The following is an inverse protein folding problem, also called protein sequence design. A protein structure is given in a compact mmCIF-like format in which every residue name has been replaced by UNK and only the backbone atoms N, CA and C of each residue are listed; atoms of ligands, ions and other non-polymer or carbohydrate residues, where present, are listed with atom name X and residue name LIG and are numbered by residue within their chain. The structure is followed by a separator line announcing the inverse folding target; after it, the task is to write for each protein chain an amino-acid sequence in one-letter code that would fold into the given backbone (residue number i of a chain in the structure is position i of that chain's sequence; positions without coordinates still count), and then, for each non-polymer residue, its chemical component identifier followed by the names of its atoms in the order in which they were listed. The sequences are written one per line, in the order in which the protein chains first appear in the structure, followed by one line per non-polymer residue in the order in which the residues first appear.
data_IF_211157239478
#
_entry.id   IF_211157239478
#
_cell.length_a   1.000
_cell.length_b   1.000
_cell.length_c   1.000
_cell.angle_alpha   90.00
_cell.angle_beta   90.00
_cell.angle_gamma   90.00
#
_symmetry.space_group_name_H-M   'P 1'
#
loop_
_entity.id
_entity.type
_entity.pdbx_description
1 polymer ?
#
# COMPACT_ATOMS: atom_id res chain seq x y z
N UNK A 1 23.85 -17.60 10.15
CA UNK A 1 22.73 -16.49 10.66
C UNK A 1 23.85 -15.40 10.77
N UNK A 2 23.63 -14.00 9.81
CA UNK A 2 23.89 -13.15 10.48
C UNK A 2 22.89 -12.67 11.17
N UNK A 3 23.25 -11.90 12.31
CA UNK A 3 22.89 -11.31 13.10
C UNK A 3 22.27 -9.51 12.57
N UNK A 4 21.06 -9.63 12.41
CA UNK A 4 20.86 -8.14 11.92
C UNK A 4 21.02 -7.02 13.53
N UNK A 5 22.30 -6.19 13.06
CA UNK A 5 22.40 -5.60 14.36
C UNK A 5 21.68 -4.55 14.62
N UNK A 6 20.33 -4.31 14.13
CA UNK A 6 19.33 -3.48 14.58
C UNK A 6 18.46 -3.88 16.46
N UNK A 7 18.79 -5.17 15.72
CA UNK A 7 18.04 -6.12 17.08
C UNK A 7 18.84 -6.60 18.69
N UNK A 8 20.13 -6.25 18.45
CA UNK A 8 21.40 -6.43 19.95
C UNK A 8 20.68 -5.32 20.73
N UNK A 9 19.76 -4.29 20.74
CA UNK A 9 19.88 -3.55 21.70
C UNK A 9 18.30 -3.19 22.18
N UNK A 10 17.32 -4.17 21.80
CA UNK A 10 16.07 -3.23 22.39
C UNK A 10 15.19 -4.17 23.68
N UNK A 11 16.04 -4.77 24.04
CA UNK A 11 14.98 -5.45 25.50
C UNK A 11 15.70 -4.98 27.01
N UNK A 12 14.98 -3.72 26.72
CA UNK A 12 15.26 -3.31 28.69
C UNK A 12 14.36 -1.86 28.48
N UNK A 13 13.54 -1.33 29.42
CA UNK A 13 12.72 -0.31 29.63
C UNK A 13 13.45 1.19 29.96
N UNK A 14 14.89 0.84 29.36
CA UNK A 14 15.90 2.06 29.42
C UNK A 14 15.87 2.82 28.10
N UNK A 15 15.52 3.90 27.79
CA UNK A 15 16.07 4.30 26.29
C UNK A 15 15.24 5.54 25.61
N UNK A 16 13.67 5.22 26.35
CA UNK A 16 12.61 6.33 25.56
C UNK A 16 13.00 7.68 25.41
N UNK A 17 13.57 8.79 26.51
CA UNK A 17 14.13 10.12 26.17
C UNK A 17 14.80 9.87 25.33
N UNK A 18 15.59 9.14 25.37
CA UNK A 18 17.31 9.14 24.16
C UNK A 18 16.04 9.01 22.80
N UNK A 19 15.35 8.26 22.17
CA UNK A 19 14.42 7.88 21.06
C UNK A 19 14.01 9.52 21.06
N UNK A 20 13.39 10.02 22.05
CA UNK A 20 12.55 11.28 21.98
C UNK A 20 13.56 12.29 21.60
N UNK A 21 14.75 12.20 22.01
CA UNK A 21 15.53 13.77 21.60
C UNK A 21 16.27 13.18 20.35
N UNK A 22 16.34 11.75 19.86
CA UNK A 22 16.46 11.93 18.00
C UNK A 22 15.53 12.21 17.42
N UNK A 23 14.16 12.21 17.78
CA UNK A 23 13.08 12.52 17.24
C UNK A 23 13.26 14.01 16.52
N UNK A 24 13.48 15.06 17.77
CA UNK A 24 13.75 16.35 17.80
C UNK A 24 15.41 16.48 17.25
N UNK A 25 16.09 15.74 16.87
CA UNK A 25 17.43 15.44 16.41
C UNK A 25 16.88 15.32 14.89
N UNK A 26 15.78 15.11 14.44
CA UNK A 26 15.30 14.58 12.97
C UNK A 26 14.51 15.93 12.49
N UNK A 27 13.87 16.72 13.44
CA UNK A 27 13.26 17.97 12.73
C UNK A 27 14.43 19.02 13.01
N UNK A 28 15.77 19.15 13.97
CA UNK A 28 16.75 20.04 13.79
C UNK A 28 17.41 19.60 12.66
N UNK A 29 18.19 18.54 12.21
CA UNK A 29 18.38 17.82 10.99
C UNK A 29 17.96 18.48 10.04
N UNK A 30 16.76 18.31 9.40
CA UNK A 30 16.18 18.46 8.58
C UNK A 30 16.16 19.76 8.52
N UNK A 31 15.60 21.16 9.85
CA UNK A 31 16.04 22.93 9.87
C UNK A 31 17.55 23.02 9.17
N UNK A 32 18.43 22.14 9.69
CA UNK A 32 19.88 22.19 9.39
C UNK A 32 20.29 21.92 7.81
N UNK A 33 19.14 21.27 7.15
CA UNK A 33 19.38 20.54 5.42
C UNK A 33 19.76 19.26 5.78
N UNK A 34 19.66 18.10 6.74
CA UNK A 34 20.35 17.09 7.00
C UNK A 34 19.31 16.58 6.59
N UNK A 35 18.68 15.61 5.55
CA UNK A 35 17.22 14.84 5.65
C UNK A 35 17.34 13.86 6.21
N UNK A 36 16.17 13.06 6.76
CA UNK A 36 16.02 12.03 7.17
C UNK A 36 16.65 10.73 6.45
N UNK A 37 17.60 9.51 6.84
CA UNK A 37 18.51 8.65 6.19
C UNK A 37 17.59 8.08 6.22
N UNK A 38 16.82 7.43 5.17
CA UNK A 38 16.44 6.28 4.43
C UNK A 38 16.82 5.69 3.57
N UNK A 39 17.01 4.16 3.38
CA UNK A 39 18.17 3.48 1.99
C UNK A 39 17.16 3.92 0.80
N UNK A 40 17.82 4.87 -0.53
CA UNK A 40 16.85 4.93 -1.24
C UNK A 40 16.25 3.84 -2.51
N UNK A 41 15.93 3.36 -2.81
CA UNK A 41 15.31 1.64 -3.36
C UNK A 41 14.62 1.86 -4.80
N UNK A 42 15.07 1.65 -5.48
CA UNK A 42 13.75 1.63 -7.13
C UNK A 42 12.78 0.46 -7.09
N UNK A 43 13.42 -0.60 -6.42
CA UNK A 43 12.11 -1.70 -6.44
C UNK A 43 12.25 -2.52 -4.65
N UNK A 44 10.93 -3.16 -4.85
CA UNK A 44 11.25 -3.66 -3.61
C UNK A 44 12.17 -4.85 -3.13
N UNK A 45 12.71 -4.73 -2.24
CA UNK A 45 13.49 -5.39 -1.16
C UNK A 45 13.13 -6.76 -0.47
N UNK A 46 13.04 -7.89 -0.26
CA UNK A 46 12.54 -9.16 0.15
C UNK A 46 13.83 -9.58 1.57
N UNK A 47 12.84 -9.25 2.46
CA UNK A 47 13.52 -9.57 3.81
C UNK A 47 13.26 -11.21 4.52
N UNK A 48 12.17 -11.52 3.89
CA UNK A 48 12.31 -13.10 4.05
C UNK A 48 12.75 -14.09 3.38
N UNK A 49 13.92 -14.51 3.53
CA UNK A 49 14.76 -15.19 3.15
C UNK A 49 13.87 -16.88 2.86
N UNK A 50 12.98 -17.45 3.68
CA UNK A 50 12.31 -18.42 3.62
C UNK A 50 11.36 -19.06 2.81
N UNK A 51 10.93 -18.17 2.01
CA UNK A 51 9.74 -18.22 1.84
C UNK A 51 9.71 -17.70 -0.23
N UNK A 52 10.69 -17.15 -0.46
CA UNK A 52 10.85 -16.52 -1.98
C UNK A 52 12.69 -17.95 -1.98
N UNK A 53 12.35 -19.40 -1.84
CA UNK A 53 12.82 -20.27 -2.63
C UNK A 53 12.58 -19.93 -4.02
N UNK A 54 14.12 -19.74 -4.87
CA UNK A 54 14.28 -19.49 -6.14
C UNK A 54 13.17 -20.17 -7.01
N UNK A 55 11.88 -20.04 -7.15
CA UNK A 55 11.45 -20.24 -8.44
C UNK A 55 10.27 -19.58 -9.00
N UNK A 56 10.70 -18.48 -9.99
CA UNK A 56 10.07 -17.43 -10.68
C UNK A 56 8.84 -19.02 -11.08
N UNK A 57 7.84 -19.23 -10.67
CA UNK A 57 6.79 -20.16 -10.98
C UNK A 57 6.38 -19.17 -12.24
N UNK A 58 6.55 -19.05 -13.91
CA UNK A 58 5.53 -18.41 -14.82
C UNK A 58 4.19 -19.16 -14.64
N UNK A 59 3.48 -18.96 -14.13
CA UNK A 59 2.29 -19.19 -14.53
C UNK A 59 1.55 -19.08 -15.70
N UNK A 60 0.64 -19.79 -16.32
CA UNK A 60 0.38 -19.69 -17.91
C UNK A 60 -0.18 -18.43 -18.18
N UNK A 61 -0.47 -17.15 -16.77
CA UNK A 61 -0.89 -15.89 -17.17
C UNK A 61 0.02 -14.92 -17.58
N UNK A 62 1.44 -15.22 -17.66
CA UNK A 62 2.68 -14.20 -17.30
C UNK A 62 3.02 -13.79 -19.07
N UNK A 63 2.14 -14.23 -19.67
CA UNK A 63 2.05 -13.59 -21.10
C UNK A 63 0.99 -13.44 -21.66
N UNK A 64 0.15 -12.60 -20.60
CA UNK A 64 -1.38 -12.04 -21.43
C UNK A 64 -1.11 -11.37 -22.41
N UNK A 65 -1.45 -11.08 -23.58
CA UNK A 65 -1.13 -9.76 -24.58
C UNK A 65 -2.47 -9.36 -25.00
N UNK A 66 -2.36 -8.41 -24.58
CA UNK A 66 -3.50 -7.25 -25.07
C UNK A 66 -4.16 -7.19 -26.57
N UNK A 67 -5.03 -6.90 -26.91
CA UNK A 67 -5.72 -6.63 -28.05
C UNK A 67 -5.98 -5.31 -28.61
N UNK A 68 -4.60 -4.70 -27.69
CA UNK A 68 -4.81 -2.87 -28.69
C UNK A 68 -4.19 -3.00 -30.10
N UNK A 69 -4.67 -2.01 -30.70
CA UNK A 69 -4.18 -1.67 -31.79
C UNK A 69 -3.18 -0.52 -32.02
N UNK A 70 -1.53 -0.70 -32.32
CA UNK A 70 -0.37 0.03 -32.94
C UNK A 70 -1.47 1.48 -33.10
N UNK A 71 -1.87 1.74 -34.27
CA UNK A 71 -2.78 2.27 -35.09
C UNK A 71 -3.57 3.88 -34.05
N UNK A 72 -3.87 3.38 -33.16
CA UNK A 72 -4.62 4.01 -31.84
C UNK A 72 -3.86 5.06 -31.61
N UNK A 73 -4.63 6.42 -31.14
CA UNK A 73 -3.98 7.11 -30.48
C UNK A 73 -2.91 7.58 -29.35
N UNK A 74 -3.78 6.58 -28.47
CA UNK A 74 -2.76 6.26 -26.98
C UNK A 74 -3.06 4.96 -26.64
N UNK A 75 -2.08 3.96 -27.37
CA UNK A 75 -2.45 2.57 -27.38
C UNK A 75 -2.37 1.94 -25.82
N UNK A 76 -3.01 1.22 -25.30
CA UNK A 76 -3.14 0.79 -23.71
C UNK A 76 -3.17 1.98 -22.86
N UNK A 77 -3.39 2.87 -23.26
CA UNK A 77 -3.20 4.23 -22.22
C UNK A 77 -4.30 4.48 -21.21
N UNK A 78 -3.95 5.34 -20.28
CA UNK A 78 -5.47 5.27 -19.61
C UNK A 78 -7.03 5.36 -20.38
N UNK A 79 -7.92 4.83 -20.11
CA UNK A 79 -9.64 5.15 -20.49
C UNK A 79 -9.69 4.56 -21.78
N UNK A 80 -8.76 3.87 -22.43
CA UNK A 80 -8.53 2.73 -24.00
C UNK A 80 -9.31 1.67 -24.12
N UNK A 81 -9.82 0.60 -23.42
CA UNK A 81 -10.55 -0.56 -23.05
C UNK A 81 -9.16 -1.53 -22.92
N UNK A 82 -8.18 -1.51 -22.66
CA UNK A 82 -6.89 -2.20 -22.76
C UNK A 82 -7.07 -3.29 -21.73
N UNK A 83 -7.46 -4.32 -21.91
CA UNK A 83 -7.84 -5.64 -21.36
C UNK A 83 -6.60 -5.48 -19.97
N UNK A 84 -5.41 -5.87 -20.07
CA UNK A 84 -4.44 -5.83 -19.55
C UNK A 84 -4.35 -4.82 -18.74
N UNK A 85 -4.56 -3.59 -18.95
CA UNK A 85 -4.52 -2.28 -17.87
C UNK A 85 -6.07 -2.46 -17.22
N UNK A 86 -7.21 -2.78 -17.80
CA UNK A 86 -8.36 -2.90 -16.57
C UNK A 86 -8.38 -4.27 -15.87
N UNK A 87 -7.32 -4.78 -15.97
CA UNK A 87 -7.42 -6.14 -15.57
C UNK A 87 -5.92 -5.82 -13.90
N UNK A 88 -5.78 -4.62 -14.02
CA UNK A 88 -4.67 -4.25 -13.46
C UNK A 88 -3.09 -5.17 -13.36
N UNK A 89 -2.45 -5.60 -14.78
CA UNK A 89 -1.55 -5.98 -15.30
C UNK A 89 -0.80 -4.92 -16.16
N UNK A 90 0.38 -5.41 -15.77
CA UNK A 90 1.23 -4.31 -17.43
C UNK A 90 1.50 -4.84 -18.66
N UNK A 91 1.25 -4.32 -19.45
CA UNK A 91 1.32 -4.83 -20.63
C UNK A 91 2.74 -5.59 -21.43
N UNK A 92 3.14 -6.93 -21.57
CA UNK A 92 4.47 -7.30 -21.25
C UNK A 92 5.52 -6.92 -22.97
N UNK A 93 6.77 -7.46 -22.37
CA UNK A 93 7.47 -6.26 -23.43
C UNK A 93 6.88 -6.35 -25.32
N UNK A 94 6.44 -8.11 -25.16
CA UNK A 94 5.73 -8.31 -26.24
C UNK A 94 4.62 -7.83 -26.70
N UNK A 95 3.65 -6.55 -26.33
CA UNK A 95 2.97 -6.34 -27.10
C UNK A 95 2.83 -6.03 -27.77
N UNK A 96 1.73 -5.80 -28.85
CA UNK A 96 1.63 -5.68 -30.05
C UNK A 96 1.63 -4.06 -30.65
N UNK A 97 1.70 -3.21 -29.29
CA UNK A 97 2.06 -1.89 -29.82
C UNK A 97 3.28 -1.38 -29.81
N UNK A 98 3.94 -2.28 -29.51
CA UNK A 98 5.48 -1.89 -28.92
C UNK A 98 5.69 -1.00 -28.43
N UNK A 99 6.78 0.10 -28.78
CA UNK A 99 7.08 0.79 -27.90
C UNK A 99 5.94 2.12 -27.92
N UNK A 100 4.77 1.82 -28.74
CA UNK A 100 3.84 3.08 -28.54
C UNK A 100 2.91 2.63 -27.04
N UNK A 101 3.21 1.73 -26.52
CA UNK A 101 2.43 0.89 -25.32
C UNK A 101 2.51 1.80 -24.13
N UNK A 102 1.26 2.41 -23.57
CA UNK A 102 1.33 3.23 -22.65
C UNK A 102 1.20 2.88 -21.20
N UNK A 103 1.22 1.29 -21.16
CA UNK A 103 0.97 0.73 -20.26
C UNK A 103 1.95 -0.47 -19.81
N UNK A 104 3.30 0.58 -19.62
CA UNK A 104 4.91 -0.37 -19.58
C UNK A 104 5.29 0.68 -18.41
N UNK A 105 4.89 1.92 -18.39
CA UNK A 105 5.21 2.87 -17.02
C UNK A 105 5.60 2.34 -16.19
N UNK A 106 5.42 1.34 -15.10
CA UNK A 106 5.85 0.32 -13.83
C UNK A 106 6.82 0.34 -13.94
N UNK A 107 7.47 -0.80 -15.01
CA UNK A 107 8.63 -1.44 -14.96
C UNK A 107 9.77 -0.16 -15.73
N UNK A 108 9.37 0.60 -16.74
CA UNK A 108 10.39 1.58 -16.72
C UNK A 108 10.45 2.68 -16.36
N UNK A 109 9.74 2.82 -14.83
CA UNK A 109 9.44 4.15 -13.92
C UNK A 109 9.29 5.11 -14.93
N UNK A 110 8.47 5.27 -15.29
CA UNK A 110 8.26 6.21 -15.71
C UNK A 110 7.18 7.50 -15.05
N UNK A 111 7.66 7.74 -14.10
CA UNK A 111 6.85 8.79 -13.24
C UNK A 111 7.42 10.47 -13.86
N UNK A 112 6.17 11.34 -13.06
CA UNK A 112 6.83 12.60 -13.38
C UNK A 112 7.05 12.98 -12.50
N UNK A 113 8.03 14.34 -12.76
CA UNK A 113 8.57 14.96 -11.91
C UNK A 113 7.80 15.06 -10.40
N UNK A 114 8.63 14.87 -9.35
CA UNK A 114 7.81 15.03 -7.97
C UNK A 114 9.07 15.62 -6.88
N UNK A 115 8.28 16.41 -5.85
CA UNK A 115 9.46 16.93 -5.13
C UNK A 115 8.85 16.88 -3.82
N UNK A 116 9.53 16.79 -2.56
CA UNK A 116 9.07 17.10 -1.11
C UNK A 116 9.33 18.26 -0.27
N UNK A 117 7.98 18.70 0.06
CA UNK A 117 7.89 19.82 1.06
C UNK A 117 7.55 19.24 2.66
N UNK A 118 8.22 20.24 3.47
CA UNK A 118 7.69 20.01 4.32
C UNK A 118 6.41 20.66 4.79
N UNK A 119 5.27 19.83 5.77
CA UNK A 119 4.12 20.84 6.25
C UNK A 119 4.10 20.42 7.54
N UNK A 120 3.68 22.20 8.55
CA UNK A 120 3.68 22.20 9.80
C UNK A 120 2.79 21.36 10.20
N UNK A 121 1.68 20.50 10.13
CA UNK A 121 0.83 19.68 10.64
C UNK A 121 1.07 18.04 10.38
N UNK A 122 1.72 17.63 9.04
CA UNK A 122 1.90 16.62 8.34
C UNK A 122 3.13 16.14 8.35
N UNK A 123 4.33 16.62 8.55
CA UNK A 123 5.85 16.32 8.03
C UNK A 123 5.64 16.65 6.78
N UNK A 124 7.07 15.32 6.21
CA UNK A 124 6.88 15.76 4.77
C UNK A 124 6.22 15.21 3.90
N UNK A 125 6.03 15.83 2.92
CA UNK A 125 4.87 15.54 1.84
C UNK A 125 5.15 16.03 0.61
N UNK A 126 4.86 14.86 -0.01
CA UNK A 126 4.98 14.65 -1.99
C UNK A 126 4.27 15.92 -3.02
N UNK A 127 4.82 16.57 -3.73
CA UNK A 127 4.00 17.10 -4.81
C UNK A 127 4.49 17.03 -5.82
N UNK A 128 3.82 17.12 -6.66
CA UNK A 128 3.95 16.95 -8.00
C UNK A 128 4.47 18.77 -9.09
N UNK A 129 5.41 18.14 -9.70
CA UNK A 129 6.46 19.45 -10.68
C UNK A 129 5.37 19.60 -11.87
N UNK A 130 4.62 18.85 -12.57
CA UNK A 130 4.37 19.02 -13.84
C UNK A 130 2.57 18.57 -13.46
N UNK A 131 1.75 18.77 -15.12
CA UNK A 131 0.10 18.33 -14.45
C UNK A 131 0.22 16.73 -14.97
N UNK A 132 -0.84 15.99 -14.07
CA UNK A 132 -0.97 14.75 -13.92
C UNK A 132 -2.34 14.13 -14.54
N UNK A 133 -2.90 13.33 -15.25
CA UNK A 133 -3.72 13.30 -15.69
C UNK A 133 -4.52 12.20 -14.92
N UNK A 134 -6.01 12.34 -14.77
CA UNK A 134 -6.92 11.03 -14.61
C UNK A 134 -6.56 9.25 -14.89
N UNK A 135 -5.65 9.01 -14.29
CA UNK A 135 -5.91 7.20 -14.38
C UNK A 135 -4.21 7.34 -15.07
N UNK A 136 -3.24 8.62 -14.81
CA UNK A 136 -2.12 8.30 -15.02
C UNK A 136 -1.28 7.80 -13.88
N UNK A 137 -0.24 6.94 -13.73
CA UNK A 137 0.86 6.56 -13.03
C UNK A 137 1.45 7.95 -12.78
N UNK A 138 1.27 7.89 -11.30
CA UNK A 138 2.13 8.46 -10.11
C UNK A 138 3.48 8.36 -9.80
N UNK A 139 3.40 7.09 -8.93
CA UNK A 139 4.46 6.67 -8.68
C UNK A 139 4.21 5.15 -8.13
N UNK A 140 5.59 4.46 -7.97
CA UNK A 140 5.39 2.87 -7.38
C UNK A 140 5.65 3.23 -6.17
N UNK A 141 4.76 2.33 -5.63
CA UNK A 141 5.27 2.42 -3.55
C UNK A 141 5.92 1.38 -3.25
N UNK A 142 7.03 1.83 -3.30
CA UNK A 142 8.62 0.83 -2.60
C UNK A 142 8.95 0.32 -1.76
N UNK A 143 9.19 -0.36 -1.07
CA UNK A 143 9.96 -0.58 0.42
C UNK A 143 10.02 -1.99 0.75
N UNK A 144 10.44 -2.67 1.78
CA UNK A 144 11.07 -3.88 2.21
C UNK A 144 9.58 -4.53 2.19
N UNK A 145 10.02 -5.94 1.36
CA UNK A 145 8.56 -6.72 1.72
C UNK A 145 8.59 -7.69 3.02
N UNK A 146 7.90 -7.55 3.68
CA UNK A 146 7.91 -8.49 5.58
C UNK A 146 6.50 -9.12 5.45
N UNK A 147 6.53 -10.00 6.46
CA UNK A 147 5.91 -10.35 6.46
C UNK A 147 4.85 -10.10 8.02
N UNK A 148 4.06 -10.40 7.84
CA UNK A 148 2.79 -9.94 9.17
C UNK A 148 4.05 -9.92 10.59
N UNK A 149 3.79 -10.70 10.60
CA UNK A 149 4.90 -10.98 11.94
C UNK A 149 5.85 -10.18 12.30
N UNK A 150 7.03 -9.51 11.24
CA UNK A 150 7.81 -8.84 11.11
C UNK A 150 7.07 -7.61 11.30
N UNK A 151 6.05 -7.12 10.42
CA UNK A 151 5.15 -6.33 10.78
C UNK A 151 4.84 -5.53 12.47
N UNK A 152 4.34 -6.59 12.99
CA UNK A 152 3.95 -6.71 14.38
C UNK A 152 4.88 -6.59 15.18
N UNK A 153 6.13 -6.86 15.01
CA UNK A 153 7.09 -6.95 15.50
C UNK A 153 7.79 -5.61 15.65
N UNK A 154 8.15 -4.74 14.38
CA UNK A 154 8.45 -3.52 13.97
C UNK A 154 7.61 -2.31 14.48
N UNK A 155 6.13 -2.73 14.86
CA UNK A 155 5.55 -1.73 15.54
C UNK A 155 5.23 -1.98 16.93
N UNK A 156 5.54 -2.97 17.79
CA UNK A 156 5.79 -3.07 18.74
C UNK A 156 7.31 -2.45 19.66
N UNK A 157 8.37 -2.36 18.75
CA UNK A 157 9.79 -1.37 18.25
C UNK A 157 9.33 0.48 18.22
N UNK A 158 8.52 0.46 17.66
CA UNK A 158 8.03 1.74 17.10
C UNK A 158 7.27 2.65 18.43
N UNK A 159 6.44 1.66 18.92
CA UNK A 159 5.41 2.11 19.70
C UNK A 159 6.02 2.07 21.23
N UNK A 160 7.00 1.41 21.62
CA UNK A 160 7.80 1.87 22.67
C UNK A 160 9.38 2.97 22.39
N UNK A 161 9.52 3.13 21.25
CA UNK A 161 10.22 4.61 20.69
C UNK A 161 9.62 5.65 20.93
N UNK A 162 8.38 5.58 20.67
CA UNK A 162 7.62 6.76 20.60
C UNK A 162 7.10 7.19 18.72
N UNK A 163 7.86 6.56 18.06
CA UNK A 163 7.63 6.60 16.70
C UNK A 163 6.49 6.73 15.73
N UNK A 164 5.81 7.62 15.38
CA UNK A 164 4.36 8.11 14.62
C UNK A 164 4.97 7.40 13.31
N UNK A 165 5.39 7.82 12.51
CA UNK A 165 5.56 7.78 10.95
C UNK A 165 5.44 6.53 10.73
N UNK A 166 4.44 5.95 10.25
CA UNK A 166 3.97 4.63 9.90
C UNK A 166 4.16 4.68 8.41
N UNK A 167 4.74 3.66 7.75
CA UNK A 167 4.93 3.59 6.66
C UNK A 167 4.67 1.90 5.82
N UNK A 168 3.96 1.53 6.50
CA UNK A 168 3.55 -0.24 6.15
C UNK A 168 2.04 0.08 5.01
N UNK A 169 2.13 -0.56 3.73
CA UNK A 169 1.20 -0.52 2.87
C UNK A 169 0.77 -2.39 2.59
N UNK A 170 -0.13 -2.44 2.96
CA UNK A 170 -0.56 -4.28 2.06
C UNK A 170 -0.25 -4.36 1.31
N UNK A 171 0.06 -5.77 0.77
CA UNK A 171 0.71 -5.87 -1.08
C UNK A 171 -0.19 -7.12 -1.02
N UNK A 172 -0.33 -7.94 -0.09
CA UNK A 172 -1.04 -9.33 -0.72
C UNK A 172 -1.04 -9.95 0.97
N UNK A 173 -2.18 -11.19 0.94
CA UNK A 173 -2.08 -11.95 1.97
C UNK A 173 -1.17 -12.64 2.39
N UNK A 174 -0.46 -11.94 3.79
CA UNK A 174 0.27 -12.49 4.82
C UNK A 174 1.89 -11.34 4.37
N UNK A 175 1.67 -10.25 3.69
CA UNK A 175 2.96 -9.75 2.62
C UNK A 175 2.26 -7.91 2.65
N UNK A 176 3.56 -7.26 3.14
CA UNK A 176 3.46 -5.71 3.90
C UNK A 176 4.77 -5.07 2.99
N UNK A 177 4.68 -4.07 2.51
CA UNK A 177 6.05 -3.24 2.26
C UNK A 177 5.90 -2.32 3.23
N UNK A 178 6.91 -2.65 3.91
CA UNK A 178 7.49 -1.36 4.86
C UNK A 178 8.40 -0.44 3.81
N UNK A 179 8.34 1.04 4.01
CA UNK A 179 8.88 1.76 3.31
C UNK A 179 9.62 2.92 4.18
N UNK A 180 10.01 2.62 5.46
CA UNK A 180 10.63 3.30 6.37
C UNK A 180 11.76 3.08 6.08
N UNK A 181 12.59 1.63 6.70
CA UNK A 181 13.86 1.81 6.46
C UNK A 181 14.15 2.01 4.97
N UNK A 182 13.84 1.30 3.93
CA UNK A 182 14.23 1.67 2.61
C UNK A 182 13.15 2.08 1.87
N UNK A 183 13.03 2.56 0.63
CA UNK A 183 11.97 3.43 0.26
C UNK A 183 12.30 4.60 -1.21
N UNK A 184 11.64 4.86 -1.97
CA UNK A 184 11.69 5.68 -2.84
C UNK A 184 10.57 7.44 -2.38
N UNK A 185 10.42 8.19 -3.00
CA UNK A 185 9.51 9.13 -3.20
C UNK A 185 8.06 9.17 -2.46
N UNK A 186 7.51 8.04 -2.55
CA UNK A 186 6.09 7.37 -1.97
C UNK A 186 5.90 7.65 -0.89
N UNK A 187 6.84 7.28 -0.19
CA UNK A 187 6.76 7.52 1.49
C UNK A 187 6.27 8.76 2.05
N UNK A 188 6.33 9.59 1.25
CA UNK A 188 6.13 11.14 1.34
C UNK A 188 4.76 11.22 1.27
N UNK A 189 4.23 10.47 0.40
CA UNK A 189 2.40 10.90 -0.32
C UNK A 189 1.29 10.93 1.45
N UNK A 190 1.18 12.12 1.08
CA UNK A 190 0.12 12.45 2.94
C UNK A 190 -1.09 11.46 2.74
N UNK A 191 -1.66 11.12 3.69
CA UNK A 191 -3.14 10.91 3.93
C UNK A 191 -4.14 12.26 3.58
N UNK A 192 -5.29 12.11 2.98
CA UNK A 192 -6.10 12.44 2.66
C UNK A 192 -7.55 12.14 2.58
N UNK A 193 -8.86 12.43 3.07
CA UNK A 193 -10.00 12.18 3.31
C UNK A 193 -10.52 12.70 1.76
N UNK A 194 -10.05 13.48 1.45
CA UNK A 194 -10.48 13.81 -0.26
C UNK A 194 -9.57 13.41 -1.30
N UNK A 195 -9.02 12.51 -1.29
CA UNK A 195 -7.33 12.40 -1.92
C UNK A 195 -6.85 12.25 -3.30
N UNK A 196 -6.04 12.35 -3.84
CA UNK A 196 -6.04 12.28 -5.53
C UNK A 196 -5.65 11.34 -6.30
N UNK A 197 -5.42 10.21 -5.44
CA UNK A 197 -4.27 9.51 -5.84
C UNK A 197 -4.89 8.05 -5.28
N UNK A 198 -5.07 7.15 -5.58
CA UNK A 198 -5.45 5.56 -4.76
C UNK A 198 -4.18 4.76 -5.33
N UNK A 199 -3.84 3.84 -4.00
CA UNK A 199 -3.28 3.11 -4.05
C UNK A 199 -3.54 1.87 -4.89
N UNK A 200 -3.46 1.17 -5.84
CA UNK A 200 -3.52 0.15 -6.72
C UNK A 200 -2.44 -0.82 -7.02
N UNK A 201 -3.22 -2.09 -7.02
CA UNK A 201 -2.50 -3.69 -7.07
C UNK A 201 -2.18 -3.84 -8.52
N UNK A 202 -0.42 -3.95 -9.26
CA UNK A 202 -0.27 -4.02 -10.49
C UNK A 202 0.38 -5.43 -10.64
N UNK A 203 0.20 -6.09 -11.43
CA UNK A 203 1.12 -7.42 -11.85
C UNK A 203 1.47 -7.12 -12.62
N UNK A 204 3.09 -7.33 -12.58
CA UNK A 204 4.11 -7.03 -13.80
C UNK A 204 5.18 -7.93 -13.69
N UNK A 205 5.17 -8.40 -14.96
CA UNK A 205 6.36 -10.24 -15.02
C UNK A 205 6.07 -10.85 -13.76
N UNK A 206 4.29 -11.13 -13.57
CA UNK A 206 3.85 -12.21 -12.42
C UNK A 206 4.19 -11.58 -11.15
N UNK A 207 4.76 -10.26 -10.88
CA UNK A 207 4.67 -9.90 -9.39
C UNK A 207 3.70 -8.94 -8.83
N UNK A 208 2.98 -9.00 -8.11
CA UNK A 208 2.16 -7.80 -7.52
C UNK A 208 3.31 -6.61 -7.01
N UNK A 209 2.87 -5.43 -7.64
CA UNK A 209 3.16 -4.33 -7.15
C UNK A 209 2.24 -3.11 -6.57
N UNK A 210 2.48 -1.81 -6.01
CA UNK A 210 1.79 -1.31 -5.74
C UNK A 210 1.78 0.39 -6.27
N UNK A 211 1.45 0.97 -6.84
CA UNK A 211 1.10 2.07 -7.69
C UNK A 211 0.40 2.99 -7.19
N UNK A 212 0.98 4.39 -7.35
CA UNK A 212 0.17 5.36 -6.73
C UNK A 212 -0.38 5.81 -8.26
N UNK A 213 -1.83 5.74 -8.35
CA UNK A 213 -2.05 6.31 -9.56
C UNK A 213 -3.74 7.41 -9.42
N UNK A 214 -3.47 8.38 -10.56
CA UNK A 214 -4.57 9.84 -9.87
C UNK A 214 -5.95 9.27 -10.25
N UNK A 215 -6.79 9.60 -9.50
CA UNK A 215 -7.70 9.36 -9.61
C UNK A 215 -9.06 10.53 -9.96
N UNK A 216 -8.10 12.05 -9.99
CA UNK A 216 -9.00 13.07 -10.56
C UNK A 216 -7.30 13.92 -11.51
N UNK A 217 -7.88 14.85 -12.20
CA UNK A 217 -6.36 15.54 -12.82
C UNK A 217 -5.69 16.11 -11.85
N UNK A 218 -4.48 16.02 -11.68
CA UNK A 218 -3.79 16.67 -10.25
C UNK A 218 -2.82 17.94 -11.48
N UNK A 219 -3.05 19.65 -10.62
CA UNK A 219 -2.19 20.17 -10.81
C UNK A 219 -0.51 20.25 -11.17
N UNK A 220 0.40 21.22 -11.51
CA UNK A 220 1.69 21.03 -11.28
C UNK A 220 1.71 21.81 -9.84
N UNK A 221 2.44 21.55 -8.82
CA UNK A 221 2.39 22.03 -7.74
C UNK A 221 1.47 21.73 -6.80
N UNK A 222 0.49 20.81 -6.83
CA UNK A 222 -0.18 20.04 -5.94
C UNK A 222 0.50 19.16 -5.17
N UNK A 223 -0.13 18.94 -4.02
CA UNK A 223 0.01 17.48 -2.99
C UNK A 223 0.23 16.52 -3.09
N UNK A 224 0.29 15.08 -3.61
CA UNK A 224 0.00 13.77 -4.17
C UNK A 224 -0.25 13.38 -2.23
N UNK A 225 -1.48 12.78 -2.46
CA UNK A 225 -2.58 12.40 -1.05
C UNK A 225 -2.74 11.03 -1.64
N UNK A 226 -3.08 10.01 -0.80
CA UNK A 226 -4.42 9.15 -0.61
C UNK A 226 -4.83 8.45 0.27
N UNK A 227 -5.62 7.80 0.43
CA UNK A 227 -6.47 7.31 1.45
C UNK A 227 -5.59 6.31 1.86
N UNK A 228 -5.06 6.51 3.30
CA UNK A 228 -4.21 5.36 3.75
C UNK A 228 -4.94 3.86 4.14
N UNK A 229 -6.39 3.84 3.70
CA UNK A 229 -7.33 3.08 4.39
C UNK A 229 -6.75 2.20 5.29
N UNK A 230 -6.21 3.01 6.52
CA UNK A 230 -5.81 1.97 7.87
C UNK A 230 -6.79 0.72 8.57
N UNK A 231 -6.38 -0.22 8.32
CA UNK A 231 -7.35 -0.77 8.59
C UNK A 231 -6.91 -1.06 10.43
N UNK A 232 -8.14 -0.86 11.22
CA UNK A 232 -7.94 -1.10 13.11
C UNK A 232 -6.93 -2.27 13.24
N UNK A 233 -6.24 -1.87 13.93
CA UNK A 233 -5.14 -3.03 14.34
C UNK A 233 -5.16 -2.75 16.06
N UNK A 234 -5.43 -3.77 16.92
CA UNK A 234 -5.23 -3.24 18.25
C UNK A 234 -4.55 -3.13 18.88
N UNK A 235 -4.43 -2.28 20.02
CA UNK A 235 -3.28 -1.17 20.75
C UNK A 235 -2.46 0.12 19.93
N UNK A 236 -3.03 0.14 18.40
CA UNK A 236 -2.47 0.77 17.92
C UNK A 236 -3.57 2.02 17.92
N UNK A 237 -3.50 3.45 18.50
CA UNK A 237 -4.59 4.47 18.91
C UNK A 237 -4.56 4.57 17.13
N UNK A 238 -6.00 5.38 16.80
CA UNK A 238 -6.47 6.25 15.77
C UNK A 238 -5.65 7.64 16.05
N UNK A 239 -5.55 7.76 14.77
CA UNK A 239 -5.03 9.21 14.96
C UNK A 239 -5.58 10.51 14.21
N UNK A 240 -5.61 11.35 14.67
CA UNK A 240 -6.15 12.45 14.29
C UNK A 240 -5.55 12.99 12.75
N UNK A 241 -7.07 13.26 11.80
CA UNK A 241 -6.09 13.45 10.62
C UNK A 241 -6.63 14.77 10.16
N UNK A 242 -5.45 15.60 10.28
CA UNK A 242 -5.06 16.91 9.25
C UNK A 242 -4.56 17.56 8.16
N UNK A 243 -5.52 16.48 7.26
CA UNK A 243 -5.97 16.77 5.62
C UNK A 243 -6.41 18.20 5.65
N UNK A 244 -6.94 19.23 6.34
CA UNK A 244 -7.86 19.86 6.00
C UNK A 244 -9.01 19.96 5.03
N UNK A 245 -9.17 18.81 4.58
CA UNK A 245 -10.15 18.92 3.62
C UNK A 245 -11.67 19.08 4.53
N UNK A 246 -12.51 19.85 3.20
CA UNK A 246 -13.95 19.86 3.94
C UNK A 246 -14.81 18.44 4.39
N UNK A 247 -14.04 17.50 3.81
CA UNK A 247 -14.84 15.78 3.51
C UNK A 247 -13.79 15.20 5.02
N UNK A 248 -12.88 15.54 5.67
CA UNK A 248 -12.28 15.41 6.91
C UNK A 248 -13.25 14.34 7.87
N UNK A 249 -12.74 12.77 7.53
CA UNK A 249 -12.88 12.22 8.83
C UNK A 249 -12.81 12.29 10.04
N UNK A 250 -11.95 13.39 10.39
CA UNK A 250 -11.20 13.71 11.93
C UNK A 250 -10.46 12.75 12.36
N UNK A 251 -10.42 11.48 11.69
CA UNK A 251 -9.28 10.59 12.38
C UNK A 251 -8.97 10.00 10.62
N UNK A 252 -7.47 9.22 10.85
CA UNK A 252 -6.96 8.28 10.16
C UNK A 252 -7.40 6.92 10.51
N UNK A 253 -8.07 5.86 9.59
CA UNK A 253 -8.22 4.93 9.66
C UNK A 253 -10.02 4.47 10.27
N UNK A 254 -10.57 5.14 9.66
CA UNK A 254 -11.96 5.32 10.25
C UNK A 254 -12.83 4.25 10.54
N UNK A 255 -12.38 2.88 10.93
CA UNK A 255 -13.92 1.85 11.24
C UNK A 255 -13.48 1.60 12.44
N UNK A 256 -14.19 2.79 13.81
CA UNK A 256 -14.53 2.65 15.17
C UNK A 256 -14.34 1.41 16.13
N UNK A 257 -13.33 1.31 16.62
CA UNK A 257 -13.63 -0.64 17.24
C UNK A 257 -15.26 -1.01 17.50
N UNK A 258 -16.02 -0.50 17.31
CA UNK A 258 -17.50 -1.23 17.37
C UNK A 258 -17.71 -1.48 16.17
N UNK A 259 -17.13 -1.26 14.86
CA UNK A 259 -17.60 -1.51 13.38
C UNK A 259 -16.77 -3.07 13.51
N UNK A 260 -15.73 -3.24 13.73
CA UNK A 260 -14.90 -4.09 13.82
C UNK A 260 -15.43 -5.64 15.02
N UNK A 261 -15.71 -5.13 15.99
CA UNK A 261 -16.39 -6.45 17.27
C UNK A 261 -17.96 -6.37 16.49
N UNK A 262 -19.18 -5.36 15.37
CA UNK A 262 -19.57 -5.91 15.31
C UNK A 262 -19.75 -6.75 14.22
N UNK A 263 -18.26 -7.26 13.61
CA UNK A 263 -18.67 -8.06 12.20
C UNK A 263 -17.23 -9.56 12.89
N UNK A 264 -17.04 -9.39 13.92
CA UNK A 264 -16.42 -10.46 14.62
C UNK A 264 -17.97 -11.47 15.64
N UNK A 265 -18.71 -10.46 15.87
CA UNK A 265 -19.97 -10.92 16.22
C UNK A 265 -21.44 -12.16 14.83
N UNK A 266 -21.04 -11.12 14.15
CA UNK A 266 -21.48 -12.08 13.01
C UNK A 266 -20.66 -13.42 12.19
N UNK A 267 -19.64 -13.35 12.34
CA UNK A 267 -18.87 -14.45 12.41
C UNK A 267 -18.70 -15.66 12.96
N UNK A 268 -19.37 -15.79 14.77
CA UNK A 268 -20.05 -16.41 15.58
C UNK A 268 -21.53 -16.42 15.54
N UNK A 269 -22.69 -16.02 14.72
CA UNK A 269 -24.21 -16.81 14.71
C UNK A 269 -23.92 -18.25 13.94
N UNK A 270 -24.45 -18.92 14.28
CA UNK A 270 -24.53 -20.54 14.23
C UNK A 270 -25.56 -20.79 12.75
N UNK A 271 -25.09 -20.81 11.64
CA UNK A 271 -26.09 -21.35 10.42
C UNK A 271 -27.29 -22.14 10.51
N UNK A 272 -28.22 -21.85 11.28
CA UNK A 272 -29.58 -22.55 10.64
C UNK A 272 -29.79 -23.52 11.62
N UNK A 273 -30.62 -23.38 12.59
CA UNK A 273 -31.36 -24.77 12.86
C UNK A 273 -32.03 -25.72 11.38
N UNK A 274 -31.94 -27.22 11.54
CA UNK A 274 -32.61 -27.59 10.29
C UNK A 274 -33.85 -27.64 10.95
N UNK A 275 -35.29 -27.45 9.82
CA UNK A 275 -36.23 -27.57 9.89
C UNK A 275 -37.29 -28.72 10.25
N UNK A 276 -38.00 -28.92 10.90
CA UNK A 276 -38.37 -30.33 11.95
C UNK A 276 -39.14 -30.98 10.19
N UNK A 277 -38.42 -32.10 10.75
CA UNK A 277 -39.26 -33.43 9.34
C UNK A 277 -40.83 -33.83 10.15
N UNK A 278 -41.52 -32.96 9.56
CA UNK A 278 -42.85 -33.86 9.70
C UNK A 278 -43.27 -34.93 9.27
N UNK A 279 -42.96 -36.02 9.67
CA UNK A 279 -43.58 -37.19 9.53
C UNK A 279 -44.84 -37.89 9.13
N UNK A 280 -45.22 -37.96 7.96
CA UNK A 280 -46.56 -38.38 7.19
C UNK A 280 -46.67 -39.83 7.59
N UNK A 281 -47.24 -40.64 8.22
CA UNK A 281 -47.88 -42.31 8.44
C UNK A 281 -48.60 -42.77 7.05
N UNK A 282 -47.90 -43.61 6.56
CA UNK A 282 -48.69 -44.09 5.69
C UNK A 282 -48.55 -45.43 6.43
N UNK A 283 -50.20 -45.95 6.42
CA UNK A 283 -50.80 -47.50 6.59
C UNK A 283 -50.26 -47.72 5.41
N UNK A 284 -49.94 -48.93 5.91
CA UNK A 284 -50.42 -50.37 4.72
C UNK A 284 -51.28 -51.47 5.52
N UNK A 285 -52.25 -51.58 4.67
CA UNK A 285 -53.04 -52.30 4.83
C UNK A 285 -52.62 -53.55 4.43
N UNK A 286 -53.13 -54.50 5.64
CA UNK A 286 -53.00 -56.06 5.76
C UNK A 286 -54.00 -56.82 4.38
N UNK A 287 -53.47 -57.82 4.15
CA UNK A 287 -53.88 -59.19 3.69
C UNK A 287 -53.60 -59.52 2.00
#
# INVERSE_FOLDING_TARGET
MEKNPFLEGFTEAEGIPELLAERNSYITKWLEGLRPSYIKIERNITVDFGLYGRKRWKTDDDDSICNCSPSAASPCGPNTGCLNRDMGYECPESCLTGELCQNQRLRYRQYPGLKTFYTPDRGLALFTEEDIKKGDLVIEYVGEIITNQERDQRLHIMSICGDEDYYFLDLTEGRVIDAGPAGNLARFANHSCDENCSSEKWKVDGETRIALIAIKDIQAGEEITFDYRWQYQPGVPSRKCFCGTEKCRGEIGGKSRLQAERQTKKKHEPLHKEPARNGRLAQMSSS
#
